data_IF_881705166717
#
_entry.id   IF_881705166717
#
_cell.length_a   1.000
_cell.length_b   1.000
_cell.length_c   1.000
_cell.angle_alpha   90.00
_cell.angle_beta   90.00
_cell.angle_gamma   90.00
#
_symmetry.space_group_name_H-M   'P 1'
#
loop_
_entity.id
_entity.type
_entity.pdbx_description
1 polymer ?
#
# COMPACT_ATOMS: atom_id res chain seq x y z
N UNK A 1 49.24 7.40 -55.83
CA UNK A 1 49.42 6.80 -53.88
C UNK A 1 48.43 6.99 -53.53
N UNK A 2 46.94 6.19 -53.26
CA UNK A 2 46.31 6.39 -52.42
C UNK A 2 46.58 5.49 -51.46
N UNK A 3 46.90 5.86 -49.91
CA UNK A 3 47.18 4.99 -48.72
C UNK A 3 46.00 4.21 -48.40
N UNK A 4 45.74 3.00 -48.59
CA UNK A 4 45.11 1.70 -48.08
C UNK A 4 45.18 1.73 -46.46
N UNK A 5 44.78 2.39 -45.89
CA UNK A 5 44.74 2.56 -44.46
C UNK A 5 44.05 1.03 -44.15
N UNK A 6 45.10 -0.15 -44.09
CA UNK A 6 44.43 -1.28 -43.96
C UNK A 6 44.82 -1.42 -42.35
N UNK A 7 43.76 -1.15 -41.64
CA UNK A 7 43.61 -1.43 -40.14
C UNK A 7 43.42 -3.07 -39.78
N UNK A 8 44.26 -3.89 -39.81
CA UNK A 8 44.79 -4.85 -39.37
C UNK A 8 44.65 -5.06 -37.59
N UNK A 9 43.35 -5.81 -37.27
CA UNK A 9 43.35 -6.25 -35.80
C UNK A 9 42.08 -6.63 -35.61
N UNK A 10 41.15 -7.44 -36.17
CA UNK A 10 39.63 -7.79 -35.87
C UNK A 10 39.62 -7.92 -33.93
N UNK A 11 39.84 -6.89 -33.44
CA UNK A 11 40.09 -7.23 -31.97
C UNK A 11 37.81 -7.32 -31.38
N UNK A 12 37.52 -7.94 -31.94
CA UNK A 12 36.37 -8.36 -31.38
C UNK A 12 36.53 -9.65 -30.48
N UNK A 13 35.26 -8.44 -29.37
CA UNK A 13 35.33 -9.59 -28.02
C UNK A 13 34.69 -10.56 -28.13
N UNK A 14 34.68 -11.50 -27.78
CA UNK A 14 34.45 -12.78 -27.25
C UNK A 14 32.79 -12.53 -26.73
N UNK A 15 31.83 -13.30 -27.16
CA UNK A 15 30.65 -13.28 -26.28
C UNK A 15 30.80 -13.81 -25.22
N UNK A 16 30.48 -12.75 -23.91
CA UNK A 16 30.11 -13.19 -22.55
C UNK A 16 29.71 -14.21 -21.85
N UNK A 17 28.92 -14.53 -22.67
CA UNK A 17 27.56 -15.90 -22.47
C UNK A 17 27.88 -16.73 -23.29
N UNK A 18 27.85 -18.02 -22.93
CA UNK A 18 27.59 -18.95 -23.90
C UNK A 18 26.35 -18.99 -24.69
N UNK A 19 26.64 -19.44 -26.17
CA UNK A 19 25.33 -19.41 -26.98
C UNK A 19 23.94 -20.14 -26.38
N UNK A 20 24.15 -21.34 -25.70
CA UNK A 20 22.83 -21.76 -25.45
C UNK A 20 22.64 -21.49 -23.65
N UNK A 21 23.33 -20.11 -23.39
CA UNK A 21 22.90 -19.36 -22.10
C UNK A 21 21.32 -19.01 -21.71
N UNK A 22 20.39 -20.36 -21.46
CA UNK A 22 19.10 -19.95 -21.79
C UNK A 22 18.64 -19.57 -19.97
N UNK A 23 17.85 -18.99 -19.46
CA UNK A 23 17.93 -18.19 -18.32
C UNK A 23 16.69 -18.04 -17.76
N UNK A 24 15.36 -18.47 -18.65
CA UNK A 24 14.01 -17.42 -18.93
C UNK A 24 13.33 -18.99 -17.60
N UNK A 25 13.73 -19.66 -17.32
CA UNK A 25 13.34 -20.28 -16.74
C UNK A 25 13.64 -20.12 -14.95
N UNK A 26 14.57 -18.99 -15.13
CA UNK A 26 14.96 -18.00 -13.57
C UNK A 26 14.02 -16.80 -13.60
N UNK A 27 12.76 -16.35 -13.16
CA UNK A 27 12.30 -15.20 -13.01
C UNK A 27 13.08 -14.07 -12.21
N UNK A 28 13.65 -14.47 -11.33
CA UNK A 28 14.52 -13.63 -10.54
C UNK A 28 15.87 -13.41 -10.92
N UNK A 29 16.24 -12.35 -11.21
CA UNK A 29 17.41 -11.50 -11.53
C UNK A 29 18.20 -11.21 -10.50
N UNK A 30 19.25 -11.21 -10.07
CA UNK A 30 20.05 -11.03 -9.14
C UNK A 30 20.67 -9.90 -9.47
N UNK A 31 20.97 -8.70 -8.62
CA UNK A 31 21.31 -7.35 -8.45
C UNK A 31 21.96 -6.98 -7.77
N UNK A 32 23.58 -6.66 -7.43
CA UNK A 32 24.19 -6.14 -6.57
C UNK A 32 23.99 -4.52 -6.72
N UNK A 33 23.41 -4.33 -5.88
CA UNK A 33 22.48 -2.94 -5.21
C UNK A 33 23.75 -2.02 -4.95
N UNK A 34 24.88 -2.52 -4.33
CA UNK A 34 25.79 -1.12 -3.72
C UNK A 34 26.73 -1.21 -5.07
N UNK A 35 27.36 -2.09 -5.76
CA UNK A 35 27.67 -2.05 -7.42
C UNK A 35 26.88 -0.98 -7.71
N UNK A 36 25.77 -1.23 -8.02
CA UNK A 36 24.85 -0.38 -8.97
C UNK A 36 25.03 0.73 -8.14
N UNK A 37 24.02 1.14 -7.15
CA UNK A 37 24.00 2.64 -6.77
C UNK A 37 25.55 3.35 -6.55
N UNK A 38 26.50 2.80 -6.52
CA UNK A 38 27.90 3.22 -6.49
C UNK A 38 28.80 3.51 -8.12
N UNK A 39 28.23 3.31 -9.15
CA UNK A 39 28.37 3.14 -10.78
C UNK A 39 28.18 4.34 -11.20
N UNK A 40 28.52 4.84 -12.16
CA UNK A 40 29.04 5.96 -13.17
C UNK A 40 27.83 5.64 -13.74
N UNK A 41 26.84 4.37 -14.20
CA UNK A 41 25.79 4.57 -14.72
C UNK A 41 24.67 5.39 -14.36
N UNK A 42 24.73 5.26 -12.66
CA UNK A 42 23.82 5.64 -11.79
C UNK A 42 24.30 6.99 -12.19
N UNK A 43 25.33 8.04 -11.71
CA UNK A 43 25.80 8.98 -11.95
C UNK A 43 25.88 9.61 -12.50
N UNK A 44 26.20 9.38 -14.27
CA UNK A 44 25.97 10.10 -14.97
C UNK A 44 24.66 10.19 -15.98
N UNK A 45 23.94 9.08 -15.50
CA UNK A 45 22.24 9.28 -16.50
C UNK A 45 20.99 9.81 -15.97
N UNK A 46 20.08 10.11 -16.84
CA UNK A 46 19.08 10.81 -16.52
C UNK A 46 18.19 10.03 -16.19
N UNK A 47 17.17 10.71 -15.31
CA UNK A 47 16.21 9.81 -14.92
C UNK A 47 15.38 8.91 -15.67
N UNK A 48 15.56 9.18 -17.14
CA UNK A 48 14.46 8.02 -18.45
C UNK A 48 15.55 7.36 -18.86
N UNK A 49 16.64 8.00 -19.05
CA UNK A 49 17.79 7.22 -19.40
C UNK A 49 18.30 6.39 -18.06
N UNK A 50 18.39 5.94 -17.29
CA UNK A 50 18.22 5.09 -16.04
C UNK A 50 17.08 4.32 -16.03
N UNK A 51 16.04 4.50 -16.46
CA UNK A 51 15.20 3.51 -16.57
C UNK A 51 15.42 2.57 -17.67
N UNK A 52 15.25 3.35 -18.56
CA UNK A 52 15.71 2.47 -20.42
C UNK A 52 16.41 1.57 -19.94
N UNK A 53 17.86 1.79 -19.27
CA UNK A 53 19.32 1.09 -19.11
C UNK A 53 19.10 -0.13 -18.14
N UNK A 54 18.36 0.06 -17.33
CA UNK A 54 17.74 -0.44 -15.99
C UNK A 54 16.98 -1.61 -16.38
N UNK A 55 15.96 -1.36 -17.25
CA UNK A 55 15.00 -2.19 -18.07
C UNK A 55 16.15 -2.86 -19.21
N UNK A 56 16.61 -2.48 -20.03
CA UNK A 56 17.42 -3.44 -20.91
C UNK A 56 18.41 -4.55 -20.04
N UNK A 57 18.83 -4.15 -18.91
CA UNK A 57 19.60 -5.39 -17.96
C UNK A 57 18.51 -6.06 -18.10
N UNK A 58 17.82 -6.03 -17.18
CA UNK A 58 16.17 -6.98 -17.16
C UNK A 58 15.96 -7.65 -18.07
N UNK A 59 15.68 -6.94 -19.30
CA UNK A 59 15.48 -8.39 -20.70
C UNK A 59 16.52 -8.66 -21.09
N UNK A 60 18.00 -8.34 -20.89
CA UNK A 60 18.73 -9.33 -21.34
C UNK A 60 18.94 -10.54 -20.93
N UNK A 61 18.74 -10.32 -19.26
CA UNK A 61 18.33 -11.65 -18.65
C UNK A 61 17.30 -13.01 -19.29
N UNK A 62 16.49 -12.24 -19.69
CA UNK A 62 15.51 -13.23 -20.94
C UNK A 62 16.02 -13.58 -21.84
N UNK A 63 17.19 -13.18 -22.48
CA UNK A 63 17.48 -13.61 -24.13
C UNK A 63 18.02 -14.74 -24.13
N UNK A 64 18.17 -15.20 -25.01
CA UNK A 64 18.96 -16.33 -25.34
C UNK A 64 20.53 -15.99 -26.18
N UNK A 65 21.54 -15.88 -26.08
CA UNK A 65 21.95 -16.13 -24.64
C UNK A 65 21.85 -15.27 -23.64
N UNK A 66 21.59 -15.36 -22.61
CA UNK A 66 21.25 -14.37 -21.25
C UNK A 66 22.32 -13.24 -21.10
N UNK A 67 22.37 -11.82 -20.38
CA UNK A 67 22.54 -10.95 -20.41
C UNK A 67 23.27 -10.17 -22.02
N UNK A 68 22.86 -10.74 -23.20
CA UNK A 68 22.74 -9.93 -24.18
C UNK A 68 21.27 -9.62 -24.91
N UNK A 69 22.02 -8.64 -25.80
CA UNK A 69 21.02 -7.87 -26.45
C UNK A 69 21.59 -7.86 -28.36
N UNK A 70 19.95 -7.58 -29.09
CA UNK A 70 20.59 -7.18 -30.43
C UNK A 70 20.84 -5.61 -30.45
N UNK A 71 21.76 -5.56 -31.73
CA UNK A 71 22.99 -4.10 -31.55
C UNK A 71 22.07 -3.20 -32.47
N UNK A 72 20.40 -3.86 -33.04
CA UNK A 72 19.97 -2.34 -33.70
C UNK A 72 18.72 -2.00 -32.88
N UNK A 73 18.64 -0.60 -33.32
CA UNK A 73 18.36 0.47 -32.53
C UNK A 73 16.66 0.28 -32.51
N UNK A 74 15.70 -0.43 -33.28
CA UNK A 74 14.55 -0.32 -33.21
C UNK A 74 14.23 -1.37 -31.57
N UNK A 75 14.67 -2.70 -31.97
CA UNK A 75 14.52 -4.08 -31.25
C UNK A 75 15.33 -3.06 -29.76
N UNK A 76 16.16 -2.33 -29.49
CA UNK A 76 16.46 -1.92 -28.27
C UNK A 76 15.29 -1.01 -27.99
N UNK A 77 15.20 0.19 -28.90
CA UNK A 77 13.65 0.89 -28.27
C UNK A 77 12.86 0.55 -27.91
N UNK A 78 12.09 -0.85 -28.70
CA UNK A 78 11.43 -2.11 -28.21
C UNK A 78 11.39 -1.88 -26.84
N UNK A 79 12.50 -2.82 -26.69
CA UNK A 79 13.15 -3.65 -25.37
C UNK A 79 13.08 -2.71 -24.04
N UNK A 80 13.65 -1.57 -24.22
CA UNK A 80 13.19 -0.53 -23.38
C UNK A 80 12.30 0.39 -23.15
N UNK A 81 11.23 -0.14 -23.77
CA UNK A 81 10.11 0.26 -24.02
C UNK A 81 9.76 2.31 -23.88
N UNK A 82 10.73 2.20 -25.01
CA UNK A 82 10.80 4.00 -25.18
C UNK A 82 10.63 4.01 -26.82
N UNK A 83 9.87 5.36 -27.25
CA UNK A 83 9.51 5.68 -29.07
C UNK A 83 11.06 5.39 -29.24
N UNK A 84 11.30 5.55 -30.43
CA UNK A 84 12.15 5.40 -31.21
C UNK A 84 12.81 6.83 -31.45
N UNK A 85 12.66 7.57 -31.46
CA UNK A 85 12.81 8.94 -31.39
C UNK A 85 13.48 9.54 -29.63
N UNK A 86 12.79 8.95 -29.00
CA UNK A 86 13.08 9.50 -27.19
C UNK A 86 14.32 8.69 -27.51
N UNK A 87 14.64 7.18 -27.95
CA UNK A 87 15.66 6.16 -28.08
C UNK A 87 16.82 6.88 -28.29
N UNK A 88 16.91 7.46 -29.46
CA UNK A 88 18.10 8.38 -30.22
C UNK A 88 18.75 9.37 -28.99
N UNK A 89 17.84 9.87 -28.60
CA UNK A 89 18.06 10.71 -27.10
C UNK A 89 18.90 10.35 -25.63
N UNK A 90 18.69 9.11 -25.67
CA UNK A 90 18.51 8.57 -24.56
C UNK A 90 19.92 7.27 -24.50
N UNK A 91 19.86 6.82 -25.54
CA UNK A 91 20.44 5.66 -26.08
C UNK A 91 21.70 5.80 -25.68
N UNK A 92 23.29 6.37 -25.34
CA UNK A 92 24.38 6.40 -25.26
C UNK A 92 24.31 6.53 -23.59
N UNK A 93 23.68 6.66 -22.86
CA UNK A 93 23.36 6.62 -21.43
C UNK A 93 23.14 5.54 -21.28
N UNK A 94 21.77 4.89 -21.68
CA UNK A 94 21.44 3.81 -21.38
C UNK A 94 21.95 2.41 -22.01
N UNK A 95 23.07 2.55 -23.05
CA UNK A 95 23.64 1.48 -22.99
C UNK A 95 25.19 1.89 -22.40
N UNK A 96 25.40 2.85 -21.86
CA UNK A 96 26.92 3.17 -20.82
C UNK A 96 26.87 1.58 -20.33
N UNK A 97 28.16 1.12 -19.92
CA UNK A 97 29.03 -0.03 -19.90
C UNK A 97 28.39 -1.79 -20.53
N UNK A 98 27.70 -1.62 -22.14
CA UNK A 98 27.85 -2.10 -22.81
C UNK A 98 28.96 -2.35 -23.95
N UNK A 99 28.76 -3.77 -24.48
CA UNK A 99 30.18 -4.30 -25.35
C UNK A 99 29.29 -5.00 -26.42
N UNK A 100 29.47 -4.77 -27.70
CA UNK A 100 29.87 -5.22 -29.00
C UNK A 100 30.72 -6.33 -28.89
N UNK A 101 30.19 -7.63 -28.91
CA UNK A 101 30.77 -8.55 -29.15
C UNK A 101 30.55 -9.13 -30.68
N UNK A 102 31.64 -10.01 -31.03
CA UNK A 102 31.61 -10.84 -32.38
C UNK A 102 30.38 -11.87 -32.64
N UNK A 103 29.70 -11.90 -32.05
CA UNK A 103 28.66 -12.76 -32.40
C UNK A 103 27.39 -11.50 -32.81
N UNK A 104 27.97 -10.05 -32.59
CA UNK A 104 27.08 -8.72 -33.05
C UNK A 104 26.17 -8.47 -32.82
N UNK A 105 25.68 -8.97 -30.96
CA UNK A 105 24.99 -8.80 -29.80
C UNK A 105 25.76 -8.02 -28.92
N UNK A 106 25.03 -7.26 -28.46
CA UNK A 106 25.54 -6.34 -27.23
C UNK A 106 25.40 -6.65 -25.68
N UNK A 107 26.45 -7.18 -24.85
CA UNK A 107 26.65 -7.64 -23.44
C UNK A 107 27.07 -6.87 -22.82
N UNK A 108 26.24 -7.17 -21.59
CA UNK A 108 26.86 -6.32 -20.57
C UNK A 108 27.49 -6.90 -19.09
N UNK A 109 28.98 -6.56 -18.91
CA UNK A 109 29.72 -7.47 -17.83
C UNK A 109 29.16 -8.35 -16.74
N UNK A 110 28.58 -7.24 -16.45
CA UNK A 110 28.44 -7.28 -14.57
C UNK A 110 27.30 -8.14 -14.53
N UNK A 111 25.91 -8.33 -15.94
CA UNK A 111 24.84 -9.50 -16.19
C UNK A 111 25.83 -10.82 -16.48
N UNK A 112 26.73 -10.69 -17.25
CA UNK A 112 27.31 -11.95 -18.00
C UNK A 112 28.10 -12.66 -16.71
N UNK A 113 28.50 -11.59 -15.59
CA UNK A 113 28.98 -12.12 -14.34
C UNK A 113 28.23 -12.73 -13.77
N UNK A 114 26.85 -12.77 -13.70
CA UNK A 114 25.51 -13.31 -12.48
C UNK A 114 24.87 -14.22 -13.38
N UNK A 115 24.66 -14.37 -15.18
CA UNK A 115 24.36 -15.15 -15.75
C UNK A 115 25.26 -16.46 -16.11
N UNK A 116 26.43 -16.42 -16.26
CA UNK A 116 27.03 -17.30 -15.79
C UNK A 116 27.34 -18.24 -14.77
N UNK A 117 26.89 -17.64 -13.34
CA UNK A 117 26.95 -18.15 -12.37
C UNK A 117 25.59 -19.06 -11.44
N UNK A 118 24.41 -18.21 -12.40
CA UNK A 118 22.96 -19.16 -12.70
C UNK A 118 23.23 -20.07 -14.25
N UNK A 119 23.86 -20.05 -14.33
CA UNK A 119 23.97 -20.69 -16.09
C UNK A 119 24.55 -22.39 -15.03
N UNK A 120 25.64 -22.22 -14.16
CA UNK A 120 26.85 -23.32 -14.28
C UNK A 120 25.33 -23.99 -13.56
N UNK A 121 24.50 -23.56 -12.85
CA UNK A 121 23.94 -23.98 -11.55
C UNK A 121 22.76 -24.59 -11.97
N UNK A 122 22.26 -24.61 -13.56
CA UNK A 122 21.23 -25.05 -14.16
C UNK A 122 21.47 -26.11 -15.11
N UNK A 123 23.06 -25.86 -15.56
CA UNK A 123 23.57 -26.58 -16.54
C UNK A 123 23.67 -28.26 -16.55
N UNK A 124 23.96 -28.62 -15.16
CA UNK A 124 23.82 -29.69 -15.12
C UNK A 124 22.70 -30.21 -14.90
N UNK A 125 21.38 -29.90 -14.50
CA UNK A 125 19.80 -29.75 -15.22
C UNK A 125 19.26 -30.22 -16.10
N UNK A 126 19.31 -29.11 -17.01
CA UNK A 126 20.08 -28.76 -18.52
C UNK A 126 20.29 -30.68 -19.29
N UNK A 127 21.20 -30.76 -18.84
CA UNK A 127 22.35 -32.22 -19.18
C UNK A 127 21.19 -33.89 -18.54
N UNK A 128 20.39 -33.35 -17.59
CA UNK A 128 19.94 -34.69 -17.07
C UNK A 128 18.65 -34.67 -17.23
N UNK A 129 17.62 -33.71 -18.00
CA UNK A 129 16.63 -33.51 -17.90
C UNK A 129 15.72 -33.97 -19.71
N UNK A 130 15.62 -35.06 -19.46
CA UNK A 130 13.57 -35.60 -19.91
C UNK A 130 13.00 -34.37 -19.91
N UNK A 131 11.67 -34.55 -20.38
CA UNK A 131 11.13 -32.96 -20.89
C UNK A 131 10.73 -32.79 -19.65
N UNK A 132 10.67 -31.07 -19.11
CA UNK A 132 9.48 -30.13 -18.48
C UNK A 132 9.35 -29.97 -17.30
N UNK A 133 9.83 -29.84 -16.26
CA UNK A 133 9.36 -28.91 -14.79
C UNK A 133 8.65 -28.11 -15.38
N UNK A 134 7.31 -28.24 -15.57
CA UNK A 134 6.38 -27.61 -15.53
C UNK A 134 6.63 -26.51 -14.72
N UNK A 135 7.03 -24.78 -14.96
CA UNK A 135 6.83 -23.90 -14.11
C UNK A 135 5.61 -24.22 -12.67
N UNK A 136 6.00 -24.17 -11.83
CA UNK A 136 5.25 -24.71 -10.29
C UNK A 136 4.10 -24.15 -10.34
N UNK A 137 2.41 -24.53 -10.71
CA UNK A 137 1.40 -23.97 -10.48
C UNK A 137 1.09 -22.93 -9.34
N UNK A 138 0.27 -21.84 -9.24
CA UNK A 138 0.17 -21.47 -8.25
C UNK A 138 -0.30 -22.12 -7.09
N UNK A 139 -1.10 -23.17 -7.61
CA UNK A 139 -1.68 -24.39 -6.76
C UNK A 139 -0.69 -25.43 -6.22
N UNK A 140 0.33 -25.28 -6.75
CA UNK A 140 1.76 -26.36 -6.21
C UNK A 140 2.42 -25.41 -5.45
N UNK A 141 2.46 -24.18 -5.18
CA UNK A 141 3.81 -23.25 -4.59
C UNK A 141 2.16 -23.09 -3.21
N UNK A 142 0.88 -22.84 -3.25
CA UNK A 142 -0.34 -23.15 -2.21
C UNK A 142 0.16 -24.44 -1.68
N UNK A 143 0.33 -25.49 -2.63
CA UNK A 143 0.30 -26.89 -1.44
C UNK A 143 1.68 -26.91 -0.70
N UNK A 144 3.29 -26.68 -1.36
CA UNK A 144 4.03 -26.55 -0.61
C UNK A 144 4.11 -25.36 0.69
N UNK A 145 3.42 -24.21 0.50
CA UNK A 145 3.45 -23.66 1.99
C UNK A 145 2.27 -24.13 2.84
N UNK A 146 1.35 -24.75 2.35
CA UNK A 146 0.04 -25.57 3.64
C UNK A 146 1.22 -26.77 4.12
N UNK A 147 1.70 -27.39 3.39
CA UNK A 147 2.58 -28.48 3.89
C UNK A 147 3.80 -28.14 5.04
N UNK A 148 4.09 -26.88 4.18
CA UNK A 148 5.45 -26.24 5.91
C UNK A 148 4.45 -25.73 6.88
N UNK A 149 3.23 -25.06 6.77
CA UNK A 149 2.49 -24.89 7.69
C UNK A 149 2.35 -26.03 8.77
N UNK A 150 1.42 -26.88 8.60
CA UNK A 150 1.35 -28.64 8.94
C UNK A 150 2.67 -29.03 9.53
N UNK A 151 3.66 -28.80 8.78
CA UNK A 151 5.28 -29.97 10.10
C UNK A 151 5.34 -28.78 10.45
N UNK A 152 5.24 -27.37 10.60
CA UNK A 152 5.35 -26.54 11.54
C UNK A 152 4.31 -26.74 13.17
N UNK A 153 3.10 -26.91 12.68
CA UNK A 153 2.27 -26.93 13.50
C UNK A 153 2.33 -28.59 14.16
N UNK A 154 3.01 -29.51 13.68
CA UNK A 154 3.22 -30.69 13.88
C UNK A 154 4.68 -30.92 14.74
N UNK A 155 5.28 -29.88 14.60
CA UNK A 155 6.44 -29.95 15.37
C UNK A 155 6.74 -29.21 16.29
N UNK A 156 5.91 -27.84 16.48
CA UNK A 156 4.79 -27.90 17.88
C UNK A 156 4.38 -28.47 18.63
N UNK A 157 3.22 -29.30 18.39
CA UNK A 157 2.63 -30.45 18.90
C UNK A 157 3.25 -31.01 19.77
N UNK A 158 4.51 -31.62 18.88
CA UNK A 158 5.26 -32.77 19.09
C UNK A 158 6.08 -31.86 20.53
N UNK A 159 6.96 -30.91 20.40
CA UNK A 159 7.43 -30.04 21.71
C UNK A 159 6.41 -29.45 22.97
N UNK A 160 5.36 -29.79 22.69
CA UNK A 160 4.12 -29.72 23.77
C UNK A 160 4.49 -30.96 24.43
N UNK A 161 4.77 -32.23 24.17
CA UNK A 161 4.27 -33.41 25.03
C UNK A 161 5.30 -34.37 25.39
N UNK A 162 6.83 -33.65 25.47
CA UNK A 162 8.01 -33.99 25.97
C UNK A 162 7.69 -33.37 27.57
N UNK A 163 6.68 -33.07 28.44
CA UNK A 163 7.14 -32.82 29.56
C UNK A 163 6.47 -33.86 30.11
N UNK A 164 6.87 -34.85 31.14
CA UNK A 164 6.35 -35.55 32.15
C UNK A 164 7.01 -37.16 31.89
N UNK A 165 7.82 -37.91 32.40
CA UNK A 165 8.34 -38.74 32.78
C UNK A 165 9.77 -39.22 33.18
N UNK A 166 10.04 -38.34 34.70
CA UNK A 166 11.31 -39.44 34.99
C UNK A 166 11.18 -39.79 36.55
N UNK A 167 10.71 -40.94 37.22
CA UNK A 167 10.86 -41.27 38.57
C UNK A 167 11.80 -41.42 39.55
N UNK A 168 11.27 -41.31 40.69
CA UNK A 168 12.38 -41.18 41.31
C UNK A 168 13.72 -42.19 41.58
N UNK A 169 14.57 -42.15 42.26
CA UNK A 169 15.74 -42.92 42.45
C UNK A 169 17.27 -42.44 42.80
N UNK A 170 17.24 -41.86 43.92
CA UNK A 170 18.86 -41.39 44.73
C UNK A 170 19.53 -42.37 44.87
N UNK A 171 21.08 -42.68 44.67
CA UNK A 171 21.77 -43.32 45.43
C UNK A 171 23.09 -41.90 45.67
N UNK A 172 23.01 -41.66 47.08
CA UNK A 172 24.25 -41.21 48.28
C UNK A 172 24.66 -39.53 48.04
N UNK A 173 24.14 -38.85 48.83
CA UNK A 173 25.07 -37.76 49.20
C UNK A 173 26.13 -38.31 50.33
N UNK A 174 27.17 -37.63 49.99
CA UNK A 174 28.30 -37.62 51.50
C UNK A 174 27.76 -36.37 51.96
N UNK A 175 28.26 -36.51 53.32
CA UNK A 175 28.07 -35.31 54.48
C UNK A 175 29.35 -34.17 54.50
N UNK A 176 28.82 -33.14 54.35
CA UNK A 176 29.64 -32.13 55.38
C UNK A 176 29.29 -31.06 56.00
N UNK A 177 28.87 -31.15 57.32
CA UNK A 177 28.17 -29.63 57.92
C UNK A 177 28.89 -28.12 58.28
N UNK A 178 28.44 -27.80 59.02
CA UNK A 178 27.36 -26.51 58.83
C UNK A 178 27.92 -25.23 59.27
N UNK A 179 26.40 -24.80 59.25
CA UNK A 179 26.02 -23.35 60.15
C UNK A 179 25.29 -22.44 59.32
N UNK A 180 23.73 -21.29 59.69
CA UNK A 180 23.52 -21.44 60.86
C UNK A 180 22.01 -20.53 60.56
N UNK A 181 21.13 -20.98 60.75
CA UNK A 181 19.87 -20.20 61.05
C UNK A 181 19.40 -18.48 60.73
N UNK A 182 18.27 -18.04 60.45
CA UNK A 182 17.19 -17.84 60.96
C UNK A 182 16.21 -17.08 59.09
N UNK A 183 14.57 -16.92 59.80
CA UNK A 183 13.91 -17.33 58.60
C UNK A 183 13.08 -16.45 58.00
N UNK A 184 11.95 -16.49 56.87
CA UNK A 184 11.29 -15.73 56.40
C UNK A 184 10.16 -14.99 57.24
N UNK A 185 9.33 -13.86 56.49
CA UNK A 185 7.99 -14.02 57.04
C UNK A 185 6.95 -14.10 55.85
N UNK A 186 5.85 -15.28 56.33
CA UNK A 186 4.63 -15.51 55.99
C UNK A 186 4.18 -14.57 55.26
N UNK A 187 2.89 -15.20 54.58
CA UNK A 187 1.74 -14.58 54.08
C UNK A 187 0.99 -15.71 53.27
N UNK A 188 -0.45 -16.18 53.92
CA UNK A 188 -1.26 -17.09 53.68
C UNK A 188 -2.58 -16.90 52.94
N UNK A 189 -3.52 -17.88 52.67
CA UNK A 189 -3.96 -18.51 51.28
C UNK A 189 -5.81 -18.05 51.10
N UNK A 190 -6.29 -18.94 50.06
CA UNK A 190 -7.76 -19.40 49.75
C UNK A 190 -8.73 -18.50 49.70
N UNK A 191 -9.16 -18.40 48.36
CA UNK A 191 -10.62 -19.13 49.00
C UNK A 191 -11.29 -19.77 47.57
N UNK A 192 -11.97 -20.92 47.67
CA UNK A 192 -13.15 -21.56 46.63
C UNK A 192 -14.19 -20.86 47.29
N UNK A 193 -15.32 -21.18 46.59
CA UNK A 193 -16.03 -22.42 45.46
C UNK A 193 -16.96 -21.52 44.68
N UNK A 194 -17.59 -21.92 43.29
CA UNK A 194 -18.07 -22.92 43.49
C UNK A 194 -18.76 -23.89 41.78
N UNK A 195 -19.01 -24.45 41.83
CA UNK A 195 -19.53 -25.50 40.81
C UNK A 195 -21.16 -25.50 40.66
N UNK A 196 -21.46 -25.27 39.27
CA UNK A 196 -22.90 -25.68 38.76
C UNK A 196 -22.87 -25.95 37.42
N UNK A 197 -23.81 -27.50 37.12
CA UNK A 197 -23.53 -28.12 36.03
C UNK A 197 -25.67 -28.09 35.61
N UNK A 198 -25.31 -28.39 34.08
CA UNK A 198 -26.90 -28.91 33.08
C UNK A 198 -27.58 -27.97 32.81
N UNK A 199 -28.22 -28.09 31.75
CA UNK A 199 -28.47 -29.16 30.82
C UNK A 199 -28.94 -28.58 29.49
N UNK A 200 -28.11 -29.23 28.28
CA UNK A 200 -29.14 -29.60 27.27
C UNK A 200 -30.09 -28.77 25.94
N UNK A 201 -29.68 -28.67 24.84
CA UNK A 201 -30.67 -28.49 23.69
C UNK A 201 -31.44 -27.40 22.87
N UNK A 202 -30.93 -27.09 21.37
CA UNK A 202 -31.22 -27.36 20.50
C UNK A 202 -31.37 -26.45 19.11
N UNK A 203 -30.61 -26.48 18.41
CA UNK A 203 -30.92 -26.30 16.76
C UNK A 203 -31.16 -24.60 16.77
N UNK A 204 -29.92 -24.42 15.99
CA UNK A 204 -30.54 -23.91 14.40
C UNK A 204 -29.52 -23.22 13.61
N UNK A 205 -28.90 -23.46 12.14
CA UNK A 205 -28.05 -22.52 11.53
C UNK A 205 -27.94 -21.13 10.93
N UNK A 206 -27.06 -20.61 11.11
CA UNK A 206 -26.52 -19.56 10.34
C UNK A 206 -25.24 -18.75 10.52
N UNK A 207 -24.49 -19.02 9.10
CA UNK A 207 -23.03 -17.60 8.81
C UNK A 207 -23.51 -16.68 9.22
N UNK A 208 -22.17 -16.09 10.09
CA UNK A 208 -21.43 -15.08 9.99
C UNK A 208 -20.44 -14.75 10.81
N UNK A 209 -19.30 -14.35 10.12
CA UNK A 209 -17.99 -13.51 10.69
C UNK A 209 -17.98 -12.80 12.05
N UNK A 210 -17.39 -13.09 13.11
CA UNK A 210 -17.15 -11.59 13.62
C UNK A 210 -15.54 -12.19 14.15
N UNK A 211 -14.89 -10.63 14.51
CA UNK A 211 -14.21 -10.37 15.39
C UNK A 211 -12.54 -10.51 15.71
N UNK A 212 -11.75 -10.37 15.08
CA UNK A 212 -10.31 -9.91 15.52
C UNK A 212 -10.43 -9.43 17.22
N UNK A 213 -10.01 -9.83 18.07
CA UNK A 213 -9.39 -9.21 19.38
C UNK A 213 -7.70 -8.02 19.10
N UNK A 214 -7.76 -7.26 19.72
CA UNK A 214 -7.02 -6.87 20.18
C UNK A 214 -5.64 -7.08 20.98
N UNK A 215 -4.69 -7.14 20.18
CA UNK A 215 -3.32 -7.30 21.45
C UNK A 215 -2.56 -5.65 20.78
N UNK A 216 -1.80 -5.46 21.87
CA UNK A 216 -0.82 -4.53 22.16
C UNK A 216 0.49 -4.52 21.25
N UNK A 217 1.55 -4.13 21.43
CA UNK A 217 2.86 -4.01 20.94
C UNK A 217 3.61 -4.19 21.97
N UNK A 218 4.22 -5.01 22.19
CA UNK A 218 5.25 -5.65 22.56
C UNK A 218 6.61 -4.78 22.39
N UNK A 219 7.26 -4.23 22.99
CA UNK A 219 8.42 -3.08 22.54
C UNK A 219 9.44 -4.02 22.34
N UNK A 220 10.31 -4.67 21.06
CA UNK A 220 11.29 -5.47 21.54
C UNK A 220 12.84 -4.36 20.51
N UNK A 221 13.42 -3.99 21.58
CA UNK A 221 14.72 -3.04 22.10
C UNK A 221 15.34 -4.24 21.06
N UNK A 222 16.31 -3.77 19.96
CA UNK A 222 17.19 -4.34 19.07
C UNK A 222 18.29 -3.71 18.83
N UNK A 223 19.88 -3.44 19.38
CA UNK A 223 20.99 -2.22 19.75
C UNK A 223 21.53 -2.11 18.32
N UNK A 224 21.36 -0.73 18.29
CA UNK A 224 22.06 -0.54 17.28
C UNK A 224 24.31 -0.31 17.66
N UNK A 225 24.80 -1.28 16.72
CA UNK A 225 26.09 -1.04 17.10
C UNK A 225 26.97 0.35 16.10
N UNK A 226 26.99 0.94 17.60
CA UNK A 226 27.98 2.32 17.17
C UNK A 226 29.55 1.86 16.87
N UNK A 227 29.88 2.27 15.67
CA UNK A 227 31.49 2.49 15.73
C UNK A 227 32.43 3.62 16.47
N UNK A 228 33.34 3.23 16.89
CA UNK A 228 33.81 4.92 17.47
C UNK A 228 34.27 5.91 16.59
N UNK A 229 34.49 6.84 16.58
CA UNK A 229 34.99 7.78 15.79
C UNK A 229 35.94 8.32 16.67
N UNK A 230 37.35 8.28 16.39
CA UNK A 230 38.60 9.40 16.56
C UNK A 230 38.74 10.15 16.70
N UNK A 231 39.39 10.46 17.78
CA UNK A 231 39.59 11.89 18.49
C UNK A 231 39.80 12.96 17.83
N UNK A 232 39.78 14.30 18.41
CA UNK A 232 40.21 15.59 17.92
C UNK A 232 41.48 15.76 17.83
N UNK A 233 41.42 16.52 16.86
CA UNK A 233 43.09 17.60 16.90
C UNK A 233 42.67 19.41 16.78
N UNK A 234 43.47 19.82 17.71
CA UNK A 234 42.35 21.12 18.07
C UNK A 234 42.55 22.69 16.97
N UNK A 235 42.18 23.80 17.29
CA UNK A 235 41.49 24.34 16.83
C UNK A 235 42.98 25.47 16.47
N UNK A 236 43.23 25.80 14.95
CA UNK A 236 43.85 26.94 14.91
C UNK A 236 43.34 28.08 14.58
N UNK A 237 43.61 29.59 15.81
CA UNK A 237 43.07 30.89 15.80
C UNK A 237 42.72 31.35 14.60
N UNK A 238 41.93 32.49 14.54
CA UNK A 238 42.23 33.68 14.17
C UNK A 238 41.46 33.62 12.67
N UNK A 239 40.09 34.56 12.81
CA UNK A 239 39.43 35.95 12.07
C UNK A 239 38.13 35.83 12.23
N UNK A 240 38.07 37.53 12.73
CA UNK A 240 36.92 37.90 13.23
C UNK A 240 36.13 37.87 11.84
N UNK A 241 34.78 37.85 11.63
CA UNK A 241 33.21 38.07 11.15
C UNK A 241 32.57 38.71 11.59
N UNK A 242 31.97 39.93 11.06
CA UNK A 242 31.38 40.73 11.63
C UNK A 242 29.45 39.86 12.01
N UNK A 243 29.13 40.48 13.00
CA UNK A 243 27.45 39.99 13.14
C UNK A 243 26.69 40.81 12.00
N UNK A 244 25.61 40.43 11.16
CA UNK A 244 24.84 41.71 10.56
C UNK A 244 23.99 42.60 11.25
N UNK A 245 23.81 43.57 10.77
CA UNK A 245 22.72 44.87 11.20
C UNK A 245 21.35 44.59 10.60
N UNK A 246 20.59 45.18 11.44
CA UNK A 246 18.84 45.41 11.24
C UNK A 246 18.62 46.42 10.68
N UNK A 247 17.46 45.94 9.46
CA UNK A 247 17.01 47.17 9.32
C UNK A 247 15.59 46.89 8.03
N UNK A 248 14.84 47.67 8.86
CA UNK A 248 13.45 47.44 8.81
C UNK A 248 12.86 47.77 6.62
N UNK A 249 11.84 47.32 6.04
CA UNK A 249 10.44 47.58 5.49
C UNK A 249 11.28 48.30 3.96
N UNK A 250 10.66 47.46 3.06
CA UNK A 250 9.32 47.69 2.50
C UNK A 250 9.32 46.89 0.84
N UNK A 251 8.19 46.25 -0.05
CA UNK A 251 7.68 46.36 -0.49
C UNK A 251 7.50 44.36 -1.01
N UNK A 252 6.25 43.70 -1.96
CA UNK A 252 6.29 43.07 -2.36
C UNK A 252 7.14 42.37 -2.99
N UNK A 253 8.08 41.96 -2.94
CA UNK A 253 8.69 41.36 -4.53
C UNK A 253 8.10 39.52 -4.58
N UNK A 254 7.41 39.50 -5.27
CA UNK A 254 6.73 38.44 -6.21
C UNK A 254 8.02 37.03 -6.24
N UNK A 255 8.11 36.25 -5.68
CA UNK A 255 9.15 35.12 -5.39
C UNK A 255 8.03 34.07 -5.74
N UNK A 256 8.60 33.70 -7.36
CA UNK A 256 8.67 32.62 -8.22
C UNK A 256 9.61 31.80 -7.63
N UNK A 257 9.20 30.36 -6.84
CA UNK A 257 10.22 29.21 -6.70
C UNK A 257 8.83 28.23 -6.82
N UNK A 258 8.58 27.65 -8.07
CA UNK A 258 8.06 26.40 -8.47
C UNK A 258 9.31 25.55 -8.71
N UNK A 259 9.79 24.67 -8.54
CA UNK A 259 10.15 23.15 -9.06
C UNK A 259 10.23 23.16 -10.51
N UNK A 260 11.06 23.07 -11.44
CA UNK A 260 11.07 22.45 -12.92
C UNK A 260 10.53 21.35 -12.79
N UNK A 261 9.80 20.59 -12.43
CA UNK A 261 9.10 19.53 -13.17
C UNK A 261 7.65 19.78 -14.22
N UNK A 262 8.31 19.17 -15.01
CA UNK A 262 6.87 19.41 -16.59
C UNK A 262 6.49 20.28 -16.85
N UNK A 263 7.36 21.16 -17.92
CA UNK A 263 6.71 22.39 -18.45
C UNK A 263 6.38 21.30 -19.86
N UNK A 264 5.41 20.70 -20.27
CA UNK A 264 4.73 20.06 -20.84
C UNK A 264 3.28 19.59 -21.62
N UNK A 265 2.85 20.39 -21.01
CA UNK A 265 1.54 20.13 -21.08
C UNK A 265 0.39 21.63 -19.93
N UNK A 266 0.06 22.95 -20.76
CA UNK A 266 -0.59 23.88 -20.30
C UNK A 266 -2.05 23.26 -20.49
N UNK A 267 -2.39 22.89 -18.59
CA UNK A 267 -3.77 22.52 -18.78
C UNK A 267 -4.66 23.31 -19.46
N UNK A 268 -5.50 22.77 -20.13
CA UNK A 268 -6.63 23.82 -20.89
C UNK A 268 -7.45 24.53 -19.89
N UNK A 269 -7.47 25.92 -19.90
CA UNK A 269 -7.95 27.10 -19.19
C UNK A 269 -9.42 26.70 -19.02
N UNK A 270 -10.10 26.59 -17.52
CA UNK A 270 -11.45 26.42 -17.70
C UNK A 270 -12.13 27.35 -17.95
N UNK A 271 -12.99 27.16 -18.90
CA UNK A 271 -14.04 28.27 -19.68
C UNK A 271 -14.88 28.70 -18.37
N UNK A 272 -15.25 29.93 -18.89
CA UNK A 272 -16.14 30.83 -17.66
C UNK A 272 -17.00 30.42 -17.42
N UNK A 273 -17.87 29.37 -17.82
CA UNK A 273 -19.27 28.68 -17.14
C UNK A 273 -18.67 27.26 -15.77
N UNK A 274 -17.42 26.87 -16.20
CA UNK A 274 -16.80 25.92 -15.64
C UNK A 274 -16.14 26.67 -14.19
N UNK A 275 -15.88 27.92 -14.55
CA UNK A 275 -14.97 28.47 -13.24
C UNK A 275 -16.47 28.70 -12.38
N UNK A 276 -17.43 28.95 -12.82
CA UNK A 276 -18.53 29.64 -12.12
C UNK A 276 -19.46 28.18 -10.88
N UNK A 277 -18.93 26.99 -11.93
CA UNK A 277 -19.44 25.85 -10.77
C UNK A 277 -18.17 25.22 -9.78
N UNK A 278 -16.95 25.33 -10.45
CA UNK A 278 -15.70 25.08 -9.70
C UNK A 278 -16.03 26.43 -8.49
N UNK A 279 -15.94 27.14 -8.52
CA UNK A 279 -16.51 28.13 -7.38
C UNK A 279 -17.99 27.56 -6.64
N UNK A 280 -18.52 27.55 -7.07
CA UNK A 280 -20.48 27.18 -6.32
C UNK A 280 -19.91 25.86 -6.11
N UNK A 281 -19.19 25.10 -5.90
CA UNK A 281 -18.23 23.42 -5.80
C UNK A 281 -17.46 23.66 -4.42
N UNK A 282 -16.62 24.64 -4.71
CA UNK A 282 -15.75 25.21 -3.65
C UNK A 282 -16.77 25.86 -2.34
N UNK A 283 -17.59 26.55 -2.80
CA UNK A 283 -18.31 27.32 -1.60
C UNK A 283 -19.55 26.28 -0.95
N UNK A 284 -20.11 25.11 -1.94
CA UNK A 284 -20.88 24.25 -1.16
C UNK A 284 -19.99 23.02 -0.11
N UNK A 285 -19.05 22.53 -0.54
CA UNK A 285 -18.39 22.04 -0.07
C UNK A 285 -17.94 22.51 1.26
N UNK A 286 -16.82 23.64 1.10
CA UNK A 286 -16.35 24.55 2.53
C UNK A 286 -17.22 24.15 3.58
N UNK A 287 -18.28 25.31 3.02
CA UNK A 287 -19.72 25.55 4.30
C UNK A 287 -20.36 24.09 4.45
N UNK A 288 -20.45 23.09 4.13
CA UNK A 288 -20.44 21.57 4.56
C UNK A 288 -19.10 20.72 5.51
N UNK A 289 -18.27 21.42 5.18
CA UNK A 289 -17.14 21.03 5.60
C UNK A 289 -16.96 21.52 6.95
N UNK A 290 -17.20 22.88 6.71
CA UNK A 290 -16.67 23.87 8.18
C UNK A 290 -18.19 23.45 9.31
N UNK A 291 -19.11 22.79 8.59
CA UNK A 291 -20.54 22.47 9.32
C UNK A 291 -20.06 20.97 10.12
N UNK A 292 -19.25 20.42 9.30
CA UNK A 292 -19.23 18.80 10.61
C UNK A 292 -17.49 18.81 11.23
N UNK A 293 -16.45 19.81 10.09
CA UNK A 293 -15.45 19.81 11.34
C UNK A 293 -14.87 20.77 11.97
N UNK A 294 -16.29 21.66 11.77
CA UNK A 294 -15.97 23.01 12.95
C UNK A 294 -14.68 23.49 12.34
N UNK A 295 -13.76 23.90 11.25
CA UNK A 295 -12.74 24.24 10.64
C UNK A 295 -12.85 24.45 9.13
N UNK A 296 -12.29 25.84 8.69
CA UNK A 296 -12.31 26.18 7.73
C UNK A 296 -11.60 25.01 6.76
N UNK A 297 -11.81 23.95 5.24
CA UNK A 297 -10.64 23.63 4.56
C UNK A 297 -10.06 24.60 4.12
N UNK A 298 -8.65 23.99 4.00
CA UNK A 298 -7.40 23.97 3.32
C UNK A 298 -7.61 24.42 1.64
N UNK A 299 -7.44 25.27 1.00
CA UNK A 299 -7.39 25.55 -0.53
C UNK A 299 -6.02 25.85 -1.14
N UNK A 300 -5.33 24.97 -1.52
CA UNK A 300 -4.07 25.03 -2.04
C UNK A 300 -4.35 24.58 -3.70
N UNK A 301 -2.98 24.75 -4.47
CA UNK A 301 -2.32 24.61 -5.93
C UNK A 301 -3.23 22.85 -6.07
N UNK A 302 -3.24 22.13 -5.61
CA UNK A 302 -3.31 20.72 -5.65
C UNK A 302 -5.16 20.57 -5.58
N UNK A 303 -5.59 21.20 -4.67
CA UNK A 303 -7.58 21.72 -4.55
C UNK A 303 -7.65 22.24 -5.58
N UNK A 304 -6.83 23.25 -6.24
CA UNK A 304 -7.67 23.66 -7.07
C UNK A 304 -7.85 23.34 -8.74
N UNK A 305 -6.81 22.25 -9.01
CA UNK A 305 -6.30 21.04 -9.86
C UNK A 305 -7.81 20.18 -9.79
N UNK A 306 -8.09 19.65 -8.41
CA UNK A 306 -9.16 19.07 -8.43
C UNK A 306 -10.37 19.08 -8.13
N UNK A 307 -10.50 20.39 -7.83
CA UNK A 307 -11.71 21.38 -8.04
C UNK A 307 -11.93 21.03 -10.07
N UNK A 308 -11.16 21.56 -10.36
CA UNK A 308 -10.76 21.79 -12.40
C UNK A 308 -11.17 20.04 -12.51
N UNK A 309 -10.91 19.56 -12.05
CA UNK A 309 -11.16 17.99 -12.54
C UNK A 309 -12.45 17.59 -12.12
N UNK A 310 -13.10 17.70 -10.73
CA UNK A 310 -14.16 17.16 -10.68
C UNK A 310 -15.49 18.16 -11.04
N UNK A 311 -14.67 19.35 -11.45
CA UNK A 311 -16.46 20.14 -12.29
C UNK A 311 -16.49 19.33 -14.13
N UNK A 312 -15.03 18.85 -14.57
CA UNK A 312 -15.01 18.39 -15.98
C UNK A 312 -15.75 16.96 -16.37
N UNK A 313 -15.91 16.68 -14.60
CA UNK A 313 -16.52 15.24 -14.97
C UNK A 313 -17.70 15.29 -14.31
N UNK A 314 -17.85 16.00 -13.65
CA UNK A 314 -19.54 15.90 -12.54
C UNK A 314 -20.61 16.92 -13.34
N UNK A 315 -19.85 17.92 -14.04
CA UNK A 315 -20.08 19.29 -14.39
C UNK A 315 -21.59 19.86 -13.50
N UNK A 316 -22.71 20.39 -13.99
CA UNK A 316 -23.35 20.45 -13.45
C UNK A 316 -23.85 20.42 -12.03
N UNK A 317 -23.90 18.80 -11.48
CA UNK A 317 -24.11 18.16 -10.41
C UNK A 317 -22.67 18.07 -9.62
N UNK A 318 -21.14 18.73 -9.54
CA UNK A 318 -20.98 18.81 -8.82
C UNK A 318 -21.41 18.85 -7.58
N UNK A 319 -21.25 20.43 -6.97
CA UNK A 319 -21.68 20.99 -5.75
C UNK A 319 -22.74 20.04 -5.35
N UNK A 320 -23.61 19.57 -5.62
CA UNK A 320 -24.74 18.48 -4.89
C UNK A 320 -23.95 17.33 -4.59
N UNK A 321 -23.06 16.75 -5.02
CA UNK A 321 -22.38 15.69 -5.23
C UNK A 321 -21.34 15.64 -3.64
N UNK A 322 -20.79 16.74 -4.12
CA UNK A 322 -19.85 17.45 -2.80
C UNK A 322 -20.40 17.31 -1.28
N UNK A 323 -22.49 18.06 -1.41
CA UNK A 323 -22.30 17.82 -0.65
C UNK A 323 -23.17 16.30 -0.16
N UNK A 324 -23.23 15.33 -0.77
CA UNK A 324 -23.88 14.43 -0.44
C UNK A 324 -22.48 13.71 0.28
N UNK A 325 -21.46 13.85 -0.85
CA UNK A 325 -20.05 13.09 0.23
C UNK A 325 -20.09 13.47 1.55
N UNK A 326 -19.65 14.78 1.89
CA UNK A 326 -19.77 15.24 3.39
C UNK A 326 -21.01 14.78 4.37
N UNK A 327 -21.64 14.40 4.01
CA UNK A 327 -23.23 13.92 4.79
C UNK A 327 -22.82 12.30 4.87
N UNK A 328 -21.81 11.83 3.91
CA UNK A 328 -21.58 10.34 3.78
C UNK A 328 -21.08 9.92 5.36
N UNK A 329 -21.53 9.06 6.42
CA UNK A 329 -20.77 8.49 7.33
C UNK A 329 -19.82 7.33 6.93
N UNK A 330 -19.37 7.24 6.26
CA UNK A 330 -18.90 5.85 5.48
C UNK A 330 -17.56 6.13 5.98
N UNK A 331 -16.82 4.78 6.89
CA UNK A 331 -15.37 4.93 7.69
C UNK A 331 -14.63 5.07 6.94
N UNK A 332 -14.07 5.05 5.91
CA UNK A 332 -13.15 5.16 4.46
C UNK A 332 -13.24 7.05 4.56
N UNK A 333 -14.12 7.18 4.53
CA UNK A 333 -14.47 8.81 4.03
C UNK A 333 -14.05 9.44 5.60
N UNK A 334 -14.56 9.20 6.88
CA UNK A 334 -14.68 10.18 7.66
C UNK A 334 -12.86 10.08 8.49
N UNK A 335 -12.15 8.30 7.84
CA UNK A 335 -10.98 8.66 8.44
C UNK A 335 -9.75 8.97 7.80
N UNK A 336 -10.20 9.46 6.28
CA UNK A 336 -9.42 10.61 5.35
C UNK A 336 -9.75 11.83 5.64
N UNK A 337 -10.89 12.11 6.48
CA UNK A 337 -11.26 13.57 6.74
C UNK A 337 -11.89 14.14 5.57
N UNK A 338 -12.41 13.26 4.98
CA UNK A 338 -13.32 13.99 3.43
C UNK A 338 -12.72 14.43 2.10
N UNK A 339 -11.47 14.38 2.43
CA UNK A 339 -10.43 14.97 1.38
C UNK A 339 -11.01 15.01 -0.17
N UNK A 340 -10.84 16.21 -0.70
CA UNK A 340 -11.04 15.99 -2.25
C UNK A 340 -10.45 15.15 -3.49
N UNK A 341 -9.49 14.50 -2.95
CA UNK A 341 -8.63 13.74 -3.71
C UNK A 341 -9.53 12.26 -3.54
N UNK A 342 -9.84 11.93 -2.47
CA UNK A 342 -10.60 10.50 -2.19
C UNK A 342 -12.32 10.81 -2.71
N UNK A 343 -13.19 12.31 -2.96
CA UNK A 343 -13.73 12.28 -3.89
C UNK A 343 -13.82 12.26 -4.93
N UNK A 344 -12.64 12.96 -5.51
CA UNK A 344 -12.21 12.64 -7.02
C UNK A 344 -12.30 11.12 -7.56
N UNK A 345 -10.95 10.39 -6.51
CA UNK A 345 -11.34 8.89 -7.10
C UNK A 345 -12.13 8.43 -7.12
N UNK A 346 -13.69 8.51 -5.88
CA UNK A 346 -14.61 8.54 -5.96
C UNK A 346 -16.07 8.75 -6.69
N UNK A 347 -15.68 9.74 -7.89
CA UNK A 347 -16.64 10.65 -8.12
C UNK A 347 -17.86 9.66 -8.81
N UNK A 348 -17.79 8.70 -9.65
CA UNK A 348 -18.63 8.25 -10.32
C UNK A 348 -19.73 7.36 -9.19
N UNK A 349 -19.01 6.77 -8.28
CA UNK A 349 -19.28 6.01 -7.16
C UNK A 349 -20.42 7.11 -6.16
N UNK A 350 -20.06 8.48 -5.39
CA UNK A 350 -20.86 9.00 -4.65
C UNK A 350 -21.68 9.59 -5.91
N UNK A 351 -21.52 9.94 -7.05
CA UNK A 351 -22.68 10.52 -7.81
C UNK A 351 -23.70 9.47 -8.27
N UNK A 352 -23.49 7.89 -8.02
CA UNK A 352 -24.60 7.10 -8.08
C UNK A 352 -25.50 6.88 -6.71
N UNK A 353 -24.86 6.65 -5.86
CA UNK A 353 -25.27 6.89 -4.34
C UNK A 353 -26.01 7.81 -3.98
N UNK A 354 -25.74 9.12 -4.21
CA UNK A 354 -26.50 10.59 -4.57
C UNK A 354 -27.94 10.38 -5.42
N UNK A 355 -27.68 9.99 -6.68
CA UNK A 355 -29.10 9.77 -7.32
C UNK A 355 -29.81 8.77 -6.95
N UNK A 356 -29.21 7.60 -6.23
CA UNK A 356 -30.17 6.63 -5.49
C UNK A 356 -30.74 6.66 -4.34
N UNK A 357 -29.91 8.22 -3.55
CA UNK A 357 -30.89 8.97 -2.66
C UNK A 357 -31.77 9.62 -2.64
N UNK A 358 -31.99 10.11 -4.33
CA UNK A 358 -33.01 11.24 -4.13
C UNK A 358 -34.18 10.45 -4.91
N UNK A 359 -33.81 9.28 -5.59
CA UNK A 359 -34.73 8.33 -5.90
C UNK A 359 -35.53 7.51 -4.88
N UNK A 360 -34.70 7.63 -3.44
CA UNK A 360 -35.83 6.54 -2.32
C UNK A 360 -36.11 8.12 -1.67
N UNK A 361 -35.87 9.31 -1.57
CA UNK A 361 -36.57 10.03 -1.34
C UNK A 361 -37.87 10.32 -2.00
N UNK A 362 -37.72 10.35 -3.05
CA UNK A 362 -38.99 10.75 -3.77
C UNK A 362 -39.77 9.50 -3.67
N UNK A 363 -39.63 8.49 -3.59
CA UNK A 363 -40.63 7.27 -3.35
C UNK A 363 -41.22 7.24 -2.16
N UNK A 364 -40.31 7.44 -0.82
CA UNK A 364 -40.76 7.81 0.31
C UNK A 364 -41.82 9.13 0.12
N UNK A 365 -41.53 9.79 -0.04
CA UNK A 365 -42.61 11.33 -0.31
C UNK A 365 -43.74 10.71 -1.24
N UNK A 366 -43.75 10.11 -2.39
CA UNK A 366 -44.70 9.50 -2.56
C UNK A 366 -45.44 8.32 -1.62
N UNK A 367 -45.15 7.79 -0.91
CA UNK A 367 -45.80 6.69 -0.12
C UNK A 367 -46.18 7.61 1.17
N UNK A 368 -45.83 8.63 1.40
CA UNK A 368 -46.16 9.49 2.54
C UNK A 368 -47.35 10.43 1.96
N UNK A 369 -47.53 10.54 0.62
CA UNK A 369 -48.68 11.12 0.32
C UNK A 369 -49.80 10.02 -0.12
N UNK A 370 -49.72 9.17 -0.52
CA UNK A 370 -50.67 8.24 -0.51
C UNK A 370 -51.02 8.18 1.10
N UNK A 371 -50.33 7.64 1.56
CA UNK A 371 -50.70 7.53 3.47
C UNK A 371 -51.42 9.27 3.69
N UNK A 372 -51.59 10.20 3.50
CA UNK A 372 -51.91 11.18 3.94
C UNK A 372 -53.49 11.82 3.06
N UNK A 373 -53.68 10.71 1.77
CA UNK A 373 -54.61 11.11 0.99
C UNK A 373 -56.14 9.84 1.88
N UNK A 374 -57.30 10.49 2.24
CA UNK A 374 -58.07 9.94 2.77
C UNK A 374 -58.91 9.66 2.07
N UNK A 375 -59.12 7.80 2.13
CA UNK A 375 -59.66 6.84 1.58
C UNK A 375 -60.97 7.39 1.23
N UNK A 376 -61.31 8.67 -0.11
CA UNK A 376 -62.40 8.75 -0.59
C UNK A 376 -63.07 7.88 -1.22
N UNK A 377 -63.82 6.94 0.06
CA UNK A 377 -64.72 6.15 -0.38
C UNK A 377 -64.89 4.29 0.01
N UNK A 378 -64.05 4.04 1.06
CA UNK A 378 -64.28 3.49 2.12
C UNK A 378 -65.42 3.49 3.18
N UNK A 379 -66.44 2.52 3.14
CA UNK A 379 -67.49 2.23 4.65
C UNK A 379 -66.68 3.19 6.06
N UNK A 380 -67.67 4.09 6.33
CA UNK A 380 -67.25 4.65 8.02
C UNK A 380 -66.51 3.73 8.84
N UNK A 381 -65.50 4.04 9.50
CA UNK A 381 -64.77 2.56 10.07
C UNK A 381 -66.23 2.69 10.99
N UNK A 382 -66.59 0.86 11.78
CA UNK A 382 -67.74 0.47 12.30
C UNK A 382 -67.09 0.80 13.88
N UNK A 383 -68.09 2.07 14.60
CA UNK A 383 -67.41 2.22 15.64
C UNK A 383 -66.73 0.90 16.76
N UNK A 384 -65.56 1.40 16.93
CA UNK A 384 -64.78 -0.04 18.11
C UNK A 384 -65.68 -0.37 18.23
N UNK A 385 -65.94 -1.76 18.43
CA UNK A 385 -66.22 -2.18 19.76
C UNK A 385 -66.44 -1.86 21.00
N UNK A 386 -67.63 -1.65 21.93
CA UNK A 386 -67.37 -1.19 22.97
C UNK A 386 -66.13 -1.89 23.90
N UNK A 387 -66.25 -2.84 24.18
CA UNK A 387 -64.91 -4.16 24.77
C UNK A 387 -63.39 -3.33 24.54
N UNK A 388 -63.28 -3.04 23.24
CA UNK A 388 -61.97 -2.78 22.13
C UNK A 388 -61.72 -1.17 22.86
N UNK A 389 -62.47 -0.49 22.89
CA UNK A 389 -62.70 1.12 23.21
C UNK A 389 -62.25 1.06 25.32
N UNK A 390 -63.27 0.08 25.99
CA UNK A 390 -62.90 0.12 27.21
C UNK A 390 -61.42 -0.46 27.66
N UNK A 391 -60.91 -1.54 26.71
CA UNK A 391 -59.54 -1.92 26.82
C UNK A 391 -58.22 -0.86 26.64
N UNK A 392 -58.87 -0.19 25.29
CA UNK A 392 -57.81 0.78 25.22
C UNK A 392 -58.06 1.94 26.53
N UNK A 393 -58.81 2.39 27.15
CA UNK A 393 -59.23 3.29 28.21
C UNK A 393 -58.23 2.23 29.20
N UNK A 394 -58.59 1.41 29.66
CA UNK A 394 -57.70 0.64 30.62
C UNK A 394 -56.27 0.66 30.48
N UNK A 395 -55.75 0.65 29.43
CA UNK A 395 -54.63 0.84 29.14
C UNK A 395 -54.15 1.78 29.53
N UNK A 396 -54.61 2.95 28.85
CA UNK A 396 -54.41 4.56 28.90
C UNK A 396 -54.27 4.96 30.48
N UNK A 397 -54.93 4.49 31.44
CA UNK A 397 -55.75 4.74 32.81
C UNK A 397 -53.74 4.14 33.24
N UNK A 398 -53.57 3.07 32.58
CA UNK A 398 -52.61 2.24 33.58
C UNK A 398 -50.83 3.26 33.33
N UNK A 399 -51.20 3.31 31.52
CA UNK A 399 -50.05 4.17 31.44
C UNK A 399 -49.77 5.76 32.17
N UNK A 400 -50.69 6.63 32.38
CA UNK A 400 -50.66 7.58 32.93
C UNK A 400 -50.54 7.29 34.54
N UNK A 401 -50.96 6.59 34.87
CA UNK A 401 -50.70 6.13 36.95
C UNK A 401 -48.99 5.75 36.94
N UNK A 402 -48.43 4.74 35.68
CA UNK A 402 -47.05 4.25 35.72
C UNK A 402 -46.15 5.83 35.99
N UNK A 403 -46.58 7.04 35.02
CA UNK A 403 -45.76 7.98 34.89
C UNK A 403 -46.12 8.80 35.70
N UNK A 404 -47.11 8.57 37.07
CA UNK A 404 -47.34 9.50 38.14
C UNK A 404 -46.89 9.42 39.26
N UNK A 405 -46.68 8.17 39.75
CA UNK A 405 -45.74 7.41 40.23
C UNK A 405 -44.13 7.21 40.72
N UNK A 406 -43.66 7.85 40.18
CA UNK A 406 -42.43 7.77 39.35
C UNK A 406 -41.62 9.29 39.67
N UNK A 407 -41.95 10.18 40.53
CA UNK A 407 -41.15 11.52 40.82
C UNK A 407 -41.29 10.61 42.41
#
# INVERSE_FOLDING_TARGET
MNADFEFAGDFSVEPLTPPHCDLRAMPHMPLDVTRMLNSDFIAQSDCSAFKAGLTLMMTSWQQVPAASLPADDKSLAWLAHVTPQRWKRIKEQALRGWILCSDGRLYHPVIAEFALDAFDKVRDRLDDSAPARRVSSSAERMRRLRARQKAERDAASQASHVTHDVTHGSVTCDASQPSHVTPPPHTPPLKEEEKKEGSDARAASHVTHDVTPEVTPVTASQAQRHLPILQAMPAAAGAHAPSPPPVSQTQPTTQANATAWDAGKKAPKLTPLERQIAEQLWTRYAQDFEERYNAPPLRDGRVNYQLAALTRSLRERAPDVAAHYLRSNHDWYVKKAHDLGTLLADASKVRAEMLAAEKNAARLAEIARKNHQPVSGGPMPVAAPEVVRAALGSLRQKWTQTRSTGT
#
